data_IF_628398980649
#
_entry.id   IF_628398980649
#
_cell.length_a   1.000
_cell.length_b   1.000
_cell.length_c   1.000
_cell.angle_alpha   90.00
_cell.angle_beta   90.00
_cell.angle_gamma   90.00
#
_symmetry.space_group_name_H-M   'P 1'
#
loop_
_entity.id
_entity.type
_entity.pdbx_description
1 polymer ?
#
# COMPACT_ATOMS: atom_id res chain seq x y z
N UNK A 1 12.66 -18.66 -3.19
CA UNK A 1 12.71 -17.51 -2.51
C UNK A 1 12.39 -17.54 -0.95
N UNK A 2 13.05 -17.51 0.09
CA UNK A 2 12.69 -17.63 1.07
C UNK A 2 11.76 -16.77 1.69
N UNK A 3 10.43 -17.70 1.96
CA UNK A 3 9.19 -17.19 2.83
C UNK A 3 9.76 -16.09 4.13
N UNK A 4 9.18 -15.17 4.87
CA UNK A 4 9.55 -14.67 6.01
C UNK A 4 8.74 -15.91 7.13
N UNK A 5 9.67 -16.09 7.77
CA UNK A 5 8.95 -17.36 8.75
C UNK A 5 8.41 -16.08 9.92
N UNK A 6 7.51 -15.79 10.60
CA UNK A 6 6.81 -14.87 11.13
C UNK A 6 7.08 -15.70 12.62
N UNK A 7 6.78 -16.61 13.03
CA UNK A 7 7.06 -17.51 14.30
C UNK A 7 8.57 -17.45 15.01
N UNK A 8 9.09 -18.04 13.62
CA UNK A 8 10.72 -17.50 13.87
C UNK A 8 11.35 -16.03 14.31
N UNK A 9 10.42 -15.03 14.14
CA UNK A 9 10.74 -13.79 14.51
C UNK A 9 10.08 -13.60 16.08
N UNK A 10 9.16 -14.35 15.68
CA UNK A 10 8.73 -14.06 17.91
C UNK A 10 9.39 -15.51 18.65
N UNK A 11 9.38 -16.03 18.35
CA UNK A 11 10.41 -17.01 18.85
C UNK A 11 11.81 -16.65 18.99
N UNK A 12 12.49 -16.16 18.25
CA UNK A 12 13.65 -15.25 18.31
C UNK A 12 14.14 -13.92 19.27
N UNK A 13 12.77 -13.13 19.07
CA UNK A 13 12.80 -11.93 20.25
C UNK A 13 12.00 -12.37 21.48
N UNK A 14 11.37 -13.71 21.80
CA UNK A 14 10.97 -13.65 22.48
C UNK A 14 12.56 -14.56 23.74
N UNK A 15 13.23 -15.07 23.09
CA UNK A 15 14.29 -15.76 23.49
C UNK A 15 15.63 -15.01 23.98
N UNK A 16 15.46 -13.87 23.40
CA UNK A 16 16.69 -12.64 23.65
C UNK A 16 16.06 -11.60 24.32
N UNK A 17 14.80 -11.15 24.24
CA UNK A 17 14.47 -10.46 25.52
C UNK A 17 13.13 -10.90 26.33
N UNK A 18 13.24 -11.76 26.59
CA UNK A 18 12.01 -12.32 27.29
C UNK A 18 10.76 -11.93 26.84
N UNK A 19 9.68 -12.63 28.17
CA UNK A 19 7.82 -12.22 27.64
C UNK A 19 8.10 -10.72 27.95
N UNK A 20 7.93 -9.77 27.30
CA UNK A 20 7.96 -8.31 27.56
C UNK A 20 7.18 -7.33 26.41
N UNK A 21 6.68 -6.15 27.02
CA UNK A 21 5.50 -5.36 25.89
C UNK A 21 5.94 -5.56 24.77
N UNK A 22 7.70 -4.89 24.31
CA UNK A 22 8.01 -4.97 23.20
C UNK A 22 7.36 -6.31 22.14
N UNK A 23 7.61 -7.55 22.71
CA UNK A 23 7.33 -9.00 22.28
C UNK A 23 5.37 -8.57 21.56
N UNK A 24 5.03 -8.29 22.85
CA UNK A 24 3.38 -7.42 22.39
C UNK A 24 3.07 -6.87 21.32
N UNK A 25 3.94 -5.69 21.42
CA UNK A 25 3.68 -4.74 20.06
C UNK A 25 4.32 -5.33 19.05
N UNK A 26 5.33 -6.00 18.92
CA UNK A 26 5.60 -7.06 17.54
C UNK A 26 4.72 -7.81 17.17
N UNK A 27 4.47 -8.93 17.88
CA UNK A 27 2.84 -9.66 17.59
C UNK A 27 1.43 -9.21 16.33
N UNK A 28 1.31 -7.67 17.20
CA UNK A 28 0.23 -6.97 16.63
C UNK A 28 0.83 -6.25 15.53
N UNK A 29 2.06 -5.90 15.18
CA UNK A 29 2.09 -5.40 14.21
C UNK A 29 2.36 -6.38 13.19
N UNK A 30 3.21 -7.56 13.32
CA UNK A 30 3.37 -8.61 12.28
C UNK A 30 1.53 -8.97 11.89
N UNK A 31 0.71 -9.42 12.58
CA UNK A 31 -0.31 -9.71 12.80
C UNK A 31 -0.84 -8.34 11.11
N UNK A 32 -0.56 -7.18 11.88
CA UNK A 32 -1.35 -5.80 11.10
C UNK A 32 -0.67 -5.89 9.57
N UNK A 33 0.48 -6.15 9.52
CA UNK A 33 1.61 -6.59 8.22
C UNK A 33 0.76 -7.38 7.33
N UNK A 34 0.29 -8.57 8.42
CA UNK A 34 -0.25 -9.95 7.48
C UNK A 34 -1.86 -8.89 6.98
N UNK A 35 -2.57 -8.42 7.99
CA UNK A 35 -4.16 -8.34 7.25
C UNK A 35 -4.10 -7.16 6.16
N UNK A 36 -2.85 -6.56 6.58
CA UNK A 36 -2.83 -5.17 5.69
C UNK A 36 -2.38 -5.74 4.05
N UNK A 37 -2.05 -6.61 4.08
CA UNK A 37 -1.48 -7.26 2.71
C UNK A 37 -2.44 -7.84 1.89
N UNK A 38 -3.40 -8.92 2.90
CA UNK A 38 -4.40 -8.95 1.90
C UNK A 38 -5.62 -8.11 2.24
N UNK A 39 -5.76 -7.15 2.76
CA UNK A 39 -6.81 -6.16 2.26
C UNK A 39 -6.13 -5.28 1.27
N UNK A 40 -5.26 -5.26 1.01
CA UNK A 40 -4.76 -4.80 -0.28
C UNK A 40 -4.90 -5.49 -1.59
N UNK A 41 -4.40 -6.55 -1.17
CA UNK A 41 -4.75 -7.64 -2.54
C UNK A 41 -6.37 -7.82 -2.35
N UNK A 42 -7.33 -8.06 -1.85
CA UNK A 42 -8.24 -8.46 -1.86
C UNK A 42 -9.22 -7.22 -2.60
N UNK A 43 -9.21 -6.10 -2.06
CA UNK A 43 -9.50 -4.96 -2.50
C UNK A 43 -9.49 -4.58 -3.91
N UNK A 44 -7.85 -4.63 -4.30
CA UNK A 44 -7.18 -4.59 -5.66
C UNK A 44 -7.94 -5.45 -6.37
N UNK A 45 -8.36 -7.11 -6.30
CA UNK A 45 -8.75 -7.79 -7.13
C UNK A 45 -10.75 -7.69 -7.16
N UNK A 46 -11.36 -7.19 -6.16
CA UNK A 46 -13.05 -6.34 -6.55
C UNK A 46 -12.40 -5.61 -7.34
N UNK A 47 -11.42 -4.23 -7.70
CA UNK A 47 -11.87 -3.47 -8.56
C UNK A 47 -11.71 -4.35 -9.81
N UNK A 48 -10.66 -5.33 -10.22
CA UNK A 48 -10.54 -6.22 -11.37
C UNK A 48 -11.72 -6.28 -11.97
N UNK A 49 -12.51 -7.70 -10.65
CA UNK A 49 -13.91 -8.16 -11.26
C UNK A 49 -14.76 -6.68 -11.75
N UNK A 50 -14.89 -5.90 -10.51
CA UNK A 50 -16.41 -4.85 -10.77
C UNK A 50 -16.44 -4.44 -12.11
N UNK A 51 -14.42 -3.97 -12.47
CA UNK A 51 -14.55 -3.52 -13.54
C UNK A 51 -14.57 -4.65 -15.35
N UNK A 52 -13.91 -5.36 -14.79
CA UNK A 52 -14.58 -6.50 -15.25
C UNK A 52 -16.10 -6.84 -15.87
N UNK A 53 -16.82 -7.04 -15.09
CA UNK A 53 -18.02 -7.01 -14.96
C UNK A 53 -18.99 -6.25 -15.80
N UNK A 54 -18.49 -4.61 -15.19
CA UNK A 54 -18.93 -3.80 -16.36
C UNK A 54 -18.59 -3.21 -17.73
N UNK A 55 -17.74 -3.60 -17.96
CA UNK A 55 -17.15 -3.75 -19.37
C UNK A 55 -18.05 -4.65 -20.14
N UNK A 56 -18.33 -6.04 -19.37
CA UNK A 56 -18.77 -7.06 -20.12
C UNK A 56 -20.21 -7.11 -20.82
N UNK A 57 -21.26 -6.05 -19.72
CA UNK A 57 -22.22 -5.56 -19.42
C UNK A 57 -22.08 -3.89 -20.81
N UNK A 58 -21.71 -3.05 -20.63
CA UNK A 58 -21.93 -1.38 -21.44
C UNK A 58 -20.44 -1.90 -22.46
N UNK A 59 -20.01 -2.53 -22.89
CA UNK A 59 -19.50 -2.76 -24.07
C UNK A 59 -19.73 -2.73 -25.33
N UNK A 60 -21.04 -2.56 -25.25
CA UNK A 60 -21.99 -3.10 -26.22
C UNK A 60 -22.07 -1.38 -26.97
N UNK A 61 -21.70 -0.97 -28.07
CA UNK A 61 -21.41 0.89 -28.78
C UNK A 61 -22.78 1.68 -28.04
N UNK A 62 -23.85 0.60 -28.65
CA UNK A 62 -25.09 1.22 -28.44
C UNK A 62 -25.42 1.77 -26.40
N UNK A 63 -24.99 1.15 -25.61
CA UNK A 63 -25.26 1.21 -24.51
C UNK A 63 -24.03 2.59 -23.94
N UNK A 64 -23.70 3.01 -24.53
CA UNK A 64 -22.44 4.43 -24.18
C UNK A 64 -23.14 5.67 -24.22
N UNK A 65 -23.56 5.70 -25.76
CA UNK A 65 -24.50 6.69 -26.08
C UNK A 65 -26.08 6.52 -25.47
N UNK A 66 -26.63 5.55 -24.84
CA UNK A 66 -27.52 5.78 -23.88
C UNK A 66 -27.26 6.50 -22.59
N UNK A 67 -25.95 5.79 -21.79
CA UNK A 67 -25.42 6.41 -20.23
C UNK A 67 -25.37 7.88 -20.43
N UNK A 68 -24.71 8.43 -21.41
CA UNK A 68 -24.19 9.36 -21.72
C UNK A 68 -24.76 10.76 -22.37
N UNK A 69 -25.87 10.30 -23.08
CA UNK A 69 -26.69 11.23 -23.93
C UNK A 69 -28.08 10.88 -23.48
N UNK A 70 -29.04 9.87 -22.97
CA UNK A 70 -30.13 9.70 -22.54
C UNK A 70 -30.10 9.34 -21.10
N UNK A 71 -30.61 10.98 -20.70
CA UNK A 71 -30.60 10.67 -19.46
C UNK A 71 -31.94 9.82 -18.39
N UNK A 72 -31.30 8.62 -18.26
CA UNK A 72 -32.99 7.28 -18.21
C UNK A 72 -32.03 7.25 -16.29
N UNK A 73 -32.90 7.56 -15.50
CA UNK A 73 -32.16 7.81 -14.14
C UNK A 73 -31.63 6.68 -13.29
N UNK A 74 -32.17 5.22 -13.94
CA UNK A 74 -32.06 4.13 -13.45
C UNK A 74 -30.68 3.45 -13.87
N UNK A 75 -30.25 3.80 -15.19
CA UNK A 75 -28.74 3.83 -15.49
C UNK A 75 -28.26 4.02 -14.90
N UNK A 76 -28.23 5.47 -15.25
CA UNK A 76 -26.94 6.17 -14.56
C UNK A 76 -26.87 6.29 -13.10
N UNK A 77 -27.82 5.47 -12.07
CA UNK A 77 -27.48 5.68 -10.99
C UNK A 77 -26.93 4.19 -10.66
N UNK A 78 -27.22 3.06 -11.68
CA UNK A 78 -26.49 1.86 -11.39
C UNK A 78 -24.93 2.74 -11.84
N UNK A 79 -24.31 3.08 -12.72
CA UNK A 79 -23.09 3.72 -13.51
C UNK A 79 -22.57 4.21 -12.22
N UNK A 80 -22.99 5.39 -11.49
CA UNK A 80 -22.60 5.93 -10.42
C UNK A 80 -22.21 5.13 -9.10
N UNK A 81 -23.25 4.34 -8.74
CA UNK A 81 -23.12 3.36 -7.78
C UNK A 81 -22.19 2.81 -8.26
N UNK A 82 -21.68 1.93 -9.74
CA UNK A 82 -20.26 1.35 -9.67
C UNK A 82 -19.11 2.17 -9.67
N UNK A 83 -19.09 3.23 -10.27
CA UNK A 83 -18.25 4.25 -9.83
C UNK A 83 -17.42 4.32 -8.12
N UNK A 84 -18.98 4.39 -7.79
CA UNK A 84 -18.60 4.37 -6.19
C UNK A 84 -18.32 3.48 -5.58
N UNK A 85 -18.12 2.20 -5.89
CA UNK A 85 -18.24 1.13 -5.37
C UNK A 85 -16.36 0.75 -5.80
N UNK A 86 -16.09 0.80 -6.89
CA UNK A 86 -14.65 0.71 -7.79
C UNK A 86 -13.91 1.98 -7.00
N UNK A 87 -14.23 3.52 -6.68
CA UNK A 87 -13.41 4.37 -5.63
C UNK A 87 -13.39 3.85 -4.56
N UNK A 88 -14.28 3.43 -3.75
CA UNK A 88 -14.48 2.80 -2.48
C UNK A 88 -13.30 1.97 -2.65
N UNK A 89 -13.00 0.36 -3.28
CA UNK A 89 -12.04 -0.55 -3.85
C UNK A 89 -10.70 0.28 -3.76
N UNK A 90 -10.51 0.79 -4.80
CA UNK A 90 -9.44 1.67 -4.78
C UNK A 90 -8.67 2.63 -3.85
N UNK A 91 -9.22 3.01 -2.86
CA UNK A 91 -8.82 3.97 -1.85
C UNK A 91 -8.69 3.08 -0.80
N UNK A 92 -9.47 2.16 -0.45
CA UNK A 92 -8.89 1.10 0.61
C UNK A 92 -8.01 -0.20 0.38
N UNK A 93 -7.60 0.36 -0.79
CA UNK A 93 -6.28 -0.48 -1.63
C UNK A 93 -5.30 0.55 -1.37
N UNK A 94 -4.95 1.36 -1.93
CA UNK A 94 -4.01 2.47 -1.87
C UNK A 94 -3.86 2.56 -0.42
N UNK A 95 -4.35 3.17 0.71
CA UNK A 95 -4.63 3.24 2.07
C UNK A 95 -3.98 2.02 2.57
N UNK A 96 -4.47 0.94 2.77
CA UNK A 96 -3.81 -0.41 2.55
C UNK A 96 -2.44 -0.61 2.42
N UNK A 97 -1.99 -0.03 1.44
CA UNK A 97 -0.84 -0.21 0.96
C UNK A 97 0.10 1.07 1.42
N UNK A 98 -0.06 1.43 1.66
CA UNK A 98 0.15 2.65 2.19
C UNK A 98 0.49 2.89 3.66
N UNK A 99 -0.38 2.43 4.44
CA UNK A 99 -0.27 2.06 5.96
C UNK A 99 0.52 0.51 6.49
N UNK A 100 1.09 -0.60 5.16
CA UNK A 100 1.32 -1.37 5.18
C UNK A 100 2.90 -0.63 5.59
N UNK A 101 3.66 0.60 5.04
CA UNK A 101 4.92 0.36 5.12
C UNK A 101 5.31 1.65 6.57
N UNK A 102 4.15 2.12 7.35
CA UNK A 102 4.38 2.67 8.68
C UNK A 102 4.46 1.31 9.48
N UNK A 103 3.40 0.28 9.55
CA UNK A 103 3.21 -0.90 10.31
C UNK A 103 4.66 -1.71 10.15
N UNK A 104 5.44 -1.93 8.68
CA UNK A 104 6.68 -2.79 8.64
C UNK A 104 7.90 -1.64 9.64
N UNK A 105 7.25 -0.45 9.65
CA UNK A 105 8.53 0.43 10.23
C UNK A 105 8.89 -0.09 11.48
N UNK A 106 7.06 0.49 12.36
CA UNK A 106 7.16 -0.29 13.78
C UNK A 106 7.12 -1.62 13.69
N UNK A 107 7.30 -2.50 13.34
CA UNK A 107 7.55 -3.82 13.56
C UNK A 107 9.00 -3.98 13.75
N UNK A 108 9.98 -3.51 12.82
CA UNK A 108 11.32 -3.48 12.77
C UNK A 108 11.55 -2.87 13.94
N UNK A 109 11.31 -1.55 14.61
CA UNK A 109 11.55 -0.23 15.40
C UNK A 109 11.44 -1.33 16.81
N UNK A 110 10.14 -1.77 16.74
CA UNK A 110 9.76 -2.84 18.39
C UNK A 110 10.66 -4.16 18.31
N UNK A 111 10.65 -4.86 17.28
CA UNK A 111 11.80 -6.14 17.36
C UNK A 111 13.16 -5.71 17.70
N UNK A 112 13.94 -4.78 17.30
CA UNK A 112 15.30 -4.32 17.65
C UNK A 112 14.87 -3.38 19.02
N UNK A 113 14.09 -3.73 19.74
CA UNK A 113 14.17 -2.83 21.17
C UNK A 113 14.31 -1.17 21.19
N UNK A 114 14.29 -0.82 19.84
CA UNK A 114 15.01 0.66 19.72
C UNK A 114 13.81 1.73 20.33
N UNK A 115 12.81 1.60 20.79
CA UNK A 115 11.96 1.74 21.68
C UNK A 115 11.77 2.09 23.53
N UNK A 116 13.31 1.25 23.34
CA UNK A 116 13.40 1.42 24.99
C UNK A 116 15.00 1.95 24.69
N UNK A 117 15.48 2.36 24.06
CA UNK A 117 17.16 3.61 23.83
C UNK A 117 16.65 4.67 24.55
N UNK A 118 17.59 5.55 25.14
CA UNK A 118 17.16 6.75 25.29
C UNK A 118 16.81 7.84 24.45
N UNK A 119 17.36 7.39 23.03
CA UNK A 119 16.94 8.49 22.70
C UNK A 119 15.94 8.04 21.77
N UNK A 120 14.60 7.31 22.01
CA UNK A 120 13.91 6.48 21.38
C UNK A 120 12.88 7.83 20.50
N UNK A 121 12.02 7.15 19.41
CA UNK A 121 11.48 7.61 18.79
C UNK A 121 9.97 8.10 20.07
N UNK A 122 9.84 10.07 19.11
CA UNK A 122 8.44 10.20 20.19
C UNK A 122 7.42 9.43 19.50
N UNK A 123 5.95 8.57 20.59
CA UNK A 123 5.26 8.24 20.91
C UNK A 123 4.68 8.84 19.17
N UNK A 124 4.04 7.85 18.51
CA UNK A 124 3.41 7.95 17.72
C UNK A 124 4.03 8.76 16.16
N UNK A 125 5.10 8.85 15.78
CA UNK A 125 6.48 9.18 14.81
C UNK A 125 6.86 8.56 14.19
N UNK A 126 6.01 7.03 13.51
CA UNK A 126 6.91 6.14 13.40
C UNK A 126 6.56 6.16 11.51
N UNK A 127 7.52 6.79 10.97
CA UNK A 127 8.05 6.43 9.52
C UNK A 127 9.25 6.09 8.80
N UNK A 128 9.41 5.91 7.84
CA UNK A 128 10.45 5.21 7.01
C UNK A 128 11.67 6.13 7.08
N UNK A 129 11.61 7.48 7.42
CA UNK A 129 12.49 8.66 7.65
C UNK A 129 12.21 8.36 9.31
N UNK A 130 11.86 8.53 10.29
CA UNK A 130 12.08 8.48 11.75
C UNK A 130 13.06 7.39 12.05
N UNK A 131 13.24 6.07 11.26
CA UNK A 131 13.55 5.10 11.91
C UNK A 131 15.25 4.67 11.21
N UNK A 132 15.44 5.78 9.85
CA UNK A 132 16.60 5.82 9.50
C UNK A 132 18.14 6.22 10.25
N UNK A 133 17.75 7.13 11.17
CA UNK A 133 19.04 7.26 12.16
C UNK A 133 19.36 6.18 13.14
N UNK A 134 18.42 5.48 13.56
CA UNK A 134 18.48 4.05 14.05
C UNK A 134 19.02 3.01 13.66
N UNK A 135 18.82 2.77 12.86
CA UNK A 135 19.43 1.59 11.97
C UNK A 135 20.93 2.15 11.51
N UNK A 136 21.09 3.14 10.99
CA UNK A 136 22.40 3.69 10.76
C UNK A 136 23.20 3.41 11.67
N UNK A 137 23.21 3.83 12.93
CA UNK A 137 23.85 3.85 14.00
C UNK A 137 24.51 2.20 14.66
N UNK A 138 23.65 1.43 13.69
CA UNK A 138 24.38 -0.10 14.29
C UNK A 138 24.45 -0.70 12.84
N UNK A 139 25.65 -1.17 12.61
CA UNK A 139 26.11 -1.48 11.37
C UNK A 139 25.47 -2.96 11.15
N UNK A 140 25.29 -3.51 11.95
CA UNK A 140 24.64 -5.22 12.31
C UNK A 140 22.84 -4.95 11.35
N UNK A 141 22.51 -3.66 11.42
CA UNK A 141 20.90 -3.14 10.53
C UNK A 141 21.40 -2.65 9.23
N UNK A 142 22.75 -2.56 8.77
CA UNK A 142 22.85 -2.28 7.22
C UNK A 142 22.03 -2.98 6.60
N UNK A 143 21.63 -3.94 6.28
CA UNK A 143 20.94 -4.70 5.75
C UNK A 143 19.13 -4.44 5.44
N UNK A 144 18.79 -4.29 6.80
CA UNK A 144 17.05 -3.87 7.10
C UNK A 144 17.21 -2.58 6.42
N UNK A 145 18.12 -1.54 6.80
CA UNK A 145 18.24 0.24 6.35
C UNK A 145 18.36 -0.18 4.65
N UNK A 146 19.34 -0.83 3.89
CA UNK A 146 19.09 -0.89 2.34
C UNK A 146 17.52 -1.05 1.86
N UNK A 147 17.30 -2.34 2.51
CA UNK A 147 15.99 -2.73 1.85
C UNK A 147 14.67 -0.87 2.33
N UNK A 148 14.57 -0.85 3.40
CA UNK A 148 13.73 0.48 3.96
C UNK A 148 13.79 1.75 2.98
N UNK A 149 15.32 1.94 2.67
CA UNK A 149 15.98 3.26 1.90
C UNK A 149 15.49 2.83 0.59
N UNK A 150 15.10 1.65 -0.28
CA UNK A 150 14.93 1.31 -1.22
C UNK A 150 13.51 1.53 -1.00
N UNK A 151 12.22 1.46 -0.20
CA UNK A 151 11.08 2.05 -0.16
C UNK A 151 11.19 3.63 -0.82
N UNK A 152 11.99 4.05 -0.06
CA UNK A 152 11.77 5.93 -0.06
C UNK A 152 12.20 5.97 -1.49
N UNK A 153 13.38 5.62 -2.00
CA UNK A 153 14.01 5.73 -3.34
C UNK A 153 13.15 5.76 -5.02
N UNK A 154 11.44 4.84 -4.40
CA UNK A 154 10.87 4.35 -4.77
C UNK A 154 10.33 5.73 -5.69
N UNK A 155 9.82 6.05 -6.97
CA UNK A 155 9.62 6.85 -7.78
C UNK A 155 7.79 6.93 -7.17
N UNK A 156 7.24 5.77 -7.67
CA UNK A 156 6.21 5.89 -7.40
C UNK A 156 5.66 5.28 -5.74
N UNK A 157 6.35 5.61 -4.87
CA UNK A 157 6.39 5.26 -3.56
C UNK A 157 5.79 6.99 -3.39
N UNK A 158 6.56 7.61 -3.93
CA UNK A 158 6.38 9.19 -3.40
C UNK A 158 5.21 9.26 -4.33
N UNK A 159 4.65 9.19 -5.14
CA UNK A 159 3.28 9.00 -6.02
C UNK A 159 2.39 8.83 -5.05
N UNK A 160 2.34 7.06 -4.31
CA UNK A 160 1.56 6.64 -3.18
C UNK A 160 1.25 7.69 -2.20
N UNK A 161 2.77 8.30 -1.69
CA UNK A 161 2.69 8.90 -0.31
C UNK A 161 1.79 10.16 -0.47
N UNK A 162 1.72 10.87 -1.38
CA UNK A 162 1.45 12.48 -2.02
C UNK A 162 -0.01 12.04 -1.88
N UNK A 163 -0.06 10.87 -2.88
CA UNK A 163 -2.16 10.80 -3.40
C UNK A 163 -2.56 10.41 -1.49
N UNK A 164 -1.93 9.66 -0.83
CA UNK A 164 -2.76 9.21 0.60
C UNK A 164 -2.74 10.76 1.29
N UNK A 165 -1.55 11.46 1.43
CA UNK A 165 -1.52 12.43 2.30
C UNK A 165 -2.76 13.94 1.45
N UNK A 166 -2.87 13.50 -0.09
CA UNK A 166 -3.68 14.73 -0.56
C UNK A 166 -5.00 14.24 0.18
N UNK A 167 -5.13 13.37 -0.29
CA UNK A 167 -6.82 12.35 -0.27
C UNK A 167 -7.00 12.68 1.73
N UNK A 168 -6.32 12.78 2.74
CA UNK A 168 -6.18 12.54 3.82
C UNK A 168 -6.71 14.03 4.21
N UNK A 169 -6.20 14.96 3.77
CA UNK A 169 -5.92 16.22 4.71
C UNK A 169 -6.50 17.68 3.74
N UNK A 170 -6.69 17.18 2.49
CA UNK A 170 -7.39 18.49 1.41
C UNK A 170 -8.43 17.45 0.66
N UNK A 171 -8.37 16.74 -0.31
CA UNK A 171 -9.36 15.98 -1.19
C UNK A 171 -9.54 15.19 -1.86
N UNK A 172 -10.10 14.00 -1.91
CA UNK A 172 -10.07 12.63 -2.04
C UNK A 172 -9.61 12.63 -4.02
N UNK A 173 -8.31 11.88 -4.29
CA UNK A 173 -8.12 12.12 -5.57
C UNK A 173 -9.32 10.62 -6.40
N UNK A 174 -9.77 11.03 -6.94
CA UNK A 174 -11.10 9.96 -7.77
C UNK A 174 -10.15 9.03 -8.40
N UNK A 175 -10.00 8.02 -8.70
CA UNK A 175 -10.46 7.36 -9.66
C UNK A 175 -11.64 7.75 -10.37
N UNK A 176 -10.67 7.86 -12.04
CA UNK A 176 -11.97 7.85 -13.06
C UNK A 176 -11.90 6.94 -14.08
N UNK A 177 -13.24 6.54 -14.61
CA UNK A 177 -13.93 5.69 -15.27
C UNK A 177 -12.92 6.43 -16.86
N UNK A 178 -12.24 6.03 -18.06
CA UNK A 178 -12.04 6.50 -18.91
C UNK A 178 -12.49 5.52 -19.90
N UNK A 179 -13.09 6.22 -21.12
CA UNK A 179 -13.37 5.20 -22.43
C UNK A 179 -12.35 5.72 -23.43
N UNK A 180 -11.36 5.32 -23.56
CA UNK A 180 -11.06 5.64 -25.77
C UNK A 180 -11.82 4.73 -26.73
N UNK A 181 -12.60 5.73 -27.43
CA UNK A 181 -12.93 5.21 -28.63
C UNK A 181 -12.48 5.40 -29.87
N UNK A 182 -10.51 5.47 -29.49
CA UNK A 182 -9.72 5.27 -30.72
C UNK A 182 -9.13 4.04 -30.85
N UNK A 183 -8.98 3.63 -29.82
CA UNK A 183 -8.01 2.34 -30.46
C UNK A 183 -9.12 1.01 -30.64
N UNK A 184 -8.44 -0.13 -31.27
CA UNK A 184 -9.06 -1.30 -31.04
C UNK A 184 -8.62 -2.01 -29.79
N UNK A 185 -8.43 -1.80 -28.20
CA UNK A 185 -8.68 -2.90 -27.36
C UNK A 185 -9.58 -3.38 -26.89
N UNK A 186 -9.41 -4.76 -26.45
CA UNK A 186 -10.32 -5.63 -25.98
C UNK A 186 -11.07 -5.21 -24.78
N UNK A 187 -10.54 -4.19 -24.52
CA UNK A 187 -11.25 -3.27 -23.39
C UNK A 187 -11.10 -1.61 -23.66
N UNK A 188 -11.87 -0.95 -24.28
CA UNK A 188 -11.71 0.68 -24.23
C UNK A 188 -12.17 1.19 -22.71
N UNK A 189 -12.52 0.43 -21.43
CA UNK A 189 -12.66 1.49 -20.46
C UNK A 189 -10.57 1.12 -19.52
N UNK A 190 -10.23 2.10 -19.26
CA UNK A 190 -9.13 2.12 -18.23
C UNK A 190 -9.64 2.97 -17.27
N UNK A 191 -9.33 2.74 -16.47
CA UNK A 191 -9.11 3.26 -14.40
C UNK A 191 -7.97 4.49 -14.41
N UNK A 192 -8.02 6.18 -14.16
CA UNK A 192 -7.11 6.66 -14.15
C UNK A 192 -7.39 7.58 -13.13
N UNK A 193 -6.10 7.55 -12.29
CA UNK A 193 -6.00 8.37 -10.84
C UNK A 193 -6.00 10.23 -11.83
N UNK A 194 -7.23 10.88 -11.63
CA UNK A 194 -7.15 11.86 -11.84
C UNK A 194 -4.83 12.99 -11.92
N UNK A 195 -5.13 14.20 -12.57
CA UNK A 195 -4.03 14.58 -12.30
C UNK A 195 -4.38 15.85 -11.28
N UNK A 196 -3.27 15.82 -10.09
CA UNK A 196 -3.53 16.80 -9.15
C UNK A 196 -2.16 17.60 -8.78
N UNK A 197 -2.62 19.05 -8.15
CA UNK A 197 -1.15 19.71 -7.73
C UNK A 197 -1.55 19.38 -5.97
N UNK A 198 -0.19 19.15 -5.28
CA UNK A 198 0.36 18.99 -3.93
C UNK A 198 2.01 19.48 -3.73
N UNK A 199 1.38 20.41 -2.99
CA UNK A 199 2.44 21.57 -2.42
C UNK A 199 3.24 21.97 -3.28
N UNK A 200 2.81 22.48 -4.40
CA UNK A 200 3.43 23.30 -5.43
C UNK A 200 3.99 22.52 -6.43
N UNK A 201 4.13 20.64 -6.11
CA UNK A 201 4.44 20.03 -7.31
C UNK A 201 3.07 19.40 -8.29
N UNK A 202 3.23 19.27 -9.36
CA UNK A 202 2.45 18.57 -10.35
C UNK A 202 2.81 17.23 -10.42
N UNK A 203 1.56 16.05 -10.16
CA UNK A 203 1.26 15.14 -10.34
C UNK A 203 0.33 14.61 -11.44
N UNK A 204 0.74 13.68 -12.49
CA UNK A 204 0.03 13.89 -13.85
C UNK A 204 -0.75 12.31 -13.57
N UNK A 205 -1.80 12.42 -14.58
CA UNK A 205 -2.31 11.10 -14.57
C UNK A 205 -1.81 9.46 -14.32
N UNK A 206 -2.56 8.81 -13.53
CA UNK A 206 -1.34 7.05 -13.54
C UNK A 206 -2.86 6.00 -13.98
N UNK A 207 -2.32 5.25 -14.64
CA UNK A 207 -3.26 3.73 -14.61
C UNK A 207 -3.90 3.22 -13.31
N UNK A 208 -4.71 3.55 -12.75
CA UNK A 208 -4.60 2.69 -11.06
C UNK A 208 -4.31 1.17 -11.09
N UNK A 209 -4.86 0.30 -12.44
CA UNK A 209 -4.53 -0.74 -12.26
C UNK A 209 -2.86 -1.39 -12.58
N UNK A 210 -2.43 -0.62 -13.11
CA UNK A 210 -0.74 -1.01 -13.25
C UNK A 210 -0.14 -0.53 -12.40
N UNK A 211 -0.39 0.62 -11.48
CA UNK A 211 -0.22 1.57 -10.24
C UNK A 211 -0.18 0.30 -9.15
N UNK A 212 -1.17 0.13 -9.01
CA UNK A 212 -1.50 -0.69 -7.69
C UNK A 212 -1.15 -2.45 -8.07
N UNK A 213 -0.84 -2.49 -8.98
CA UNK A 213 -0.60 -3.76 -9.17
C UNK A 213 1.21 -3.78 -8.52
N UNK A 214 1.80 -2.96 -9.12
CA UNK A 214 2.98 -3.11 -9.44
C UNK A 214 3.23 -2.37 -7.46
N UNK A 215 2.82 -1.24 -7.44
CA UNK A 215 2.81 -1.07 -5.74
C UNK A 215 2.49 -1.95 -4.54
N UNK A 216 1.45 -2.68 -4.90
CA UNK A 216 1.41 -3.83 -4.02
C UNK A 216 2.39 -5.37 -3.99
N UNK A 217 2.84 -5.50 -5.10
CA UNK A 217 3.98 -6.28 -5.73
C UNK A 217 5.65 -6.62 -5.07
N UNK A 218 5.99 -4.73 -5.14
CA UNK A 218 6.88 -4.33 -4.68
C UNK A 218 6.87 -4.46 -3.17
N UNK A 219 6.16 -3.18 -2.73
CA UNK A 219 5.59 -3.57 -0.75
C UNK A 219 5.81 -5.05 -0.33
N UNK A 220 4.70 -6.43 -0.98
CA UNK A 220 4.91 -7.61 -0.86
C UNK A 220 6.17 -8.20 -0.71
N UNK A 221 6.64 -7.80 -1.28
CA UNK A 221 8.55 -8.57 -1.72
C UNK A 221 9.35 -8.11 -0.52
N UNK A 222 9.01 -6.57 0.11
CA UNK A 222 9.77 -5.80 0.57
C UNK A 222 9.73 -6.37 2.23
N UNK A 223 8.29 -6.31 2.44
CA UNK A 223 7.93 -7.29 3.61
C UNK A 223 8.52 -8.33 3.87
N UNK A 224 8.78 -9.44 2.89
CA UNK A 224 9.07 -10.62 2.94
C UNK A 224 10.65 -10.76 3.22
N UNK A 225 10.91 -9.74 2.09
CA UNK A 225 12.76 -9.15 2.73
C UNK A 225 13.16 -8.84 4.10
N UNK A 226 12.32 -7.64 4.34
CA UNK A 226 12.65 -7.22 5.87
C UNK A 226 12.66 -8.47 7.15
N UNK A 227 11.64 -8.94 6.75
CA UNK A 227 10.94 -9.86 7.74
C UNK A 227 12.46 -11.09 7.98
N UNK A 228 12.65 -11.54 6.75
CA UNK A 228 13.63 -12.45 6.77
C UNK A 228 14.73 -11.76 7.14
N UNK A 229 15.68 -10.48 6.52
CA UNK A 229 16.72 -9.61 7.27
C UNK A 229 16.53 -9.75 8.95
N UNK A 230 15.75 -9.41 9.09
CA UNK A 230 15.32 -9.49 10.13
C UNK A 230 15.71 -10.43 10.95
N UNK A 231 15.08 -11.52 10.94
CA UNK A 231 15.62 -12.78 11.65
C UNK A 231 16.98 -13.23 11.34
N UNK A 232 17.83 -12.86 10.81
CA UNK A 232 18.94 -12.86 10.50
C UNK A 232 19.74 -12.14 11.49
N UNK A 233 19.09 -11.07 11.62
CA UNK A 233 19.94 -9.83 12.87
C UNK A 233 19.66 -10.21 13.97
N UNK A 234 17.91 -11.19 14.42
CA UNK A 234 17.95 -11.36 15.86
C UNK A 234 18.74 -12.90 16.10
N UNK A 235 19.13 -13.49 15.04
CA UNK A 235 19.70 -14.85 15.26
C UNK A 235 21.16 -14.31 15.51
N UNK A 236 21.87 -13.15 14.76
CA UNK A 236 23.10 -13.25 14.83
C UNK A 236 23.31 -12.08 16.67
N UNK A 237 22.08 -11.86 17.11
CA UNK A 237 22.22 -11.43 18.35
C UNK A 237 21.87 -12.42 19.68
N UNK A 238 21.65 -13.30 19.47
CA UNK A 238 21.50 -14.87 20.21
C UNK A 238 22.95 -15.53 20.60
#
# INVERSE_FOLDING_TARGET
>A
MSSWDTEETRRLIRTLYGPTQPLEMVRQCISSVMYRRRYARFHFQEVKVILAAYAGIHLKSEYIANIVLLSNTAEQNKFEYCKTKIGAHVTATVQSIYELTDILVKMVYFSLRCNLLPASLIKNKYSLHTIQPFLSKNIGYSGIKVILDSILGHKEFKFLTTLVNHSNYYSLIKATLWFDATEKPQNPYTLKFQAFKYEGENYGKRLVLAFLENEHNHLSKTVTKVGSVLNSVLLMKK
#
